data_IF_534218247114
#
_entry.id   IF_534218247114
#
_cell.length_a   1.000
_cell.length_b   1.000
_cell.length_c   1.000
_cell.angle_alpha   90.00
_cell.angle_beta   90.00
_cell.angle_gamma   90.00
#
_symmetry.space_group_name_H-M   'P 1'
#
loop_
_entity.id
_entity.type
_entity.pdbx_description
1 polymer ?
#
# COMPACT_ATOMS: atom_id res chain seq x y z
N UNK A 1 9.28 -3.15 -8.73
CA UNK A 1 8.37 -3.14 -7.19
C UNK A 1 7.64 -2.37 -6.69
N UNK A 2 6.35 -1.97 -6.78
CA UNK A 2 5.63 -0.90 -5.89
C UNK A 2 5.18 -1.64 -4.77
N UNK A 3 6.54 -1.57 -3.62
CA UNK A 3 6.70 -1.36 -2.12
C UNK A 3 5.82 0.02 -1.20
N UNK A 4 5.66 -0.06 -0.31
CA UNK A 4 4.94 1.14 0.38
C UNK A 4 6.82 1.20 0.87
N UNK A 5 6.99 2.54 0.39
CA UNK A 5 8.04 3.37 0.88
C UNK A 5 7.89 3.70 2.57
N UNK A 6 9.09 3.92 2.54
CA UNK A 6 9.35 5.09 4.29
C UNK A 6 8.95 6.66 3.45
N UNK A 7 9.44 7.20 2.27
CA UNK A 7 8.95 7.71 1.88
C UNK A 7 7.59 8.58 1.23
N UNK A 8 6.68 7.81 1.36
CA UNK A 8 5.08 7.76 1.15
C UNK A 8 4.10 6.91 2.58
N UNK A 9 4.94 6.52 3.18
CA UNK A 9 4.66 6.80 4.59
C UNK A 9 4.86 7.44 5.46
N UNK A 10 5.88 8.22 5.30
CA UNK A 10 6.23 9.76 5.85
C UNK A 10 5.07 10.72 5.72
N UNK A 11 4.80 11.10 4.33
CA UNK A 11 4.18 11.96 3.76
C UNK A 11 2.46 11.79 4.17
N UNK A 12 2.28 10.67 4.04
CA UNK A 12 0.32 10.05 4.57
C UNK A 12 1.11 10.90 5.94
N UNK A 13 1.45 10.13 7.32
CA UNK A 13 1.75 10.55 8.36
C UNK A 13 1.56 12.40 8.24
N UNK A 14 2.30 13.01 7.35
CA UNK A 14 2.46 14.35 7.36
C UNK A 14 1.22 14.91 7.04
N UNK A 15 0.54 14.27 6.42
CA UNK A 15 -0.67 15.26 5.96
C UNK A 15 -1.55 14.34 6.55
N UNK A 16 -1.55 13.50 6.90
CA UNK A 16 -2.62 13.20 8.71
C UNK A 16 -2.78 13.67 9.72
N UNK A 17 -1.65 14.07 9.92
CA UNK A 17 -0.95 15.16 11.26
C UNK A 17 -1.56 16.39 11.68
N UNK A 18 -1.35 16.86 10.02
CA UNK A 18 -1.08 18.27 9.55
C UNK A 18 -3.07 18.77 9.31
N UNK A 19 -3.37 17.22 9.37
CA UNK A 19 -4.96 18.04 9.53
C UNK A 19 -5.52 17.56 10.63
N UNK A 20 -4.80 17.02 11.86
CA UNK A 20 -5.25 16.70 13.09
C UNK A 20 -5.74 15.41 13.34
N UNK A 21 -5.56 14.76 12.70
CA UNK A 21 -6.04 13.30 12.96
C UNK A 21 -5.30 12.55 13.49
N UNK A 22 -5.66 11.46 14.45
CA UNK A 22 -5.14 10.60 15.11
C UNK A 22 -4.58 9.20 14.71
N UNK A 23 -3.52 9.07 14.39
CA UNK A 23 -2.98 7.81 13.90
C UNK A 23 -3.22 6.92 14.57
N UNK A 24 -4.18 5.82 14.00
CA UNK A 24 -4.62 4.71 14.51
C UNK A 24 -4.47 3.50 13.56
N UNK A 25 -4.83 2.50 13.89
CA UNK A 25 -5.01 1.24 13.12
C UNK A 25 -5.95 1.49 12.16
N UNK A 26 -6.92 1.86 12.26
CA UNK A 26 -8.05 2.11 11.65
C UNK A 26 -8.06 2.97 10.58
N UNK A 27 -7.61 4.13 10.47
CA UNK A 27 -6.94 5.23 10.05
C UNK A 27 -6.07 4.95 9.02
N UNK A 28 -4.50 4.29 9.39
CA UNK A 28 -3.70 3.38 8.87
C UNK A 28 -4.29 2.35 7.54
N UNK A 29 -5.50 1.50 8.05
CA UNK A 29 -5.88 0.91 7.07
C UNK A 29 -6.79 1.79 5.94
N UNK A 30 -7.28 2.36 6.09
CA UNK A 30 -8.21 3.70 5.55
C UNK A 30 -7.39 4.03 4.39
N UNK A 31 -6.30 4.80 4.95
CA UNK A 31 -5.00 5.79 3.96
C UNK A 31 -4.77 4.99 3.38
N UNK A 32 -4.40 3.21 3.67
CA UNK A 32 -3.60 2.52 3.36
C UNK A 32 -4.18 1.29 2.54
N UNK A 33 -5.82 2.10 1.85
CA UNK A 33 -5.98 0.99 1.09
C UNK A 33 -5.57 0.41 0.01
N UNK A 34 -4.80 0.55 -0.57
CA UNK A 34 -4.88 0.23 -2.10
C UNK A 34 -3.44 -0.91 -1.34
N UNK A 35 -2.93 -1.08 -0.60
CA UNK A 35 -2.19 -2.07 -0.17
C UNK A 35 -2.74 -3.01 0.97
N UNK A 36 -2.08 -4.73 0.75
CA UNK A 36 -2.61 -5.74 1.79
C UNK A 36 -1.95 -5.31 2.91
N UNK A 37 -2.80 -4.96 3.91
CA UNK A 37 -2.53 -4.78 5.25
C UNK A 37 -3.42 -5.54 6.50
N UNK A 38 -3.58 -6.25 6.84
CA UNK A 38 -4.17 -7.18 8.03
C UNK A 38 -4.31 -6.19 8.88
N UNK A 39 -5.54 -6.03 9.83
CA UNK A 39 -5.33 -5.80 11.31
C UNK A 39 -4.66 -5.82 12.37
N UNK A 40 -3.85 -6.97 12.59
CA UNK A 40 -2.60 -6.91 13.22
C UNK A 40 -1.18 -6.16 12.98
N UNK A 41 -0.84 -6.18 11.21
CA UNK A 41 -0.13 -5.63 11.00
C UNK A 41 0.01 -3.75 11.30
N UNK A 42 -1.25 -3.15 11.22
CA UNK A 42 -1.59 -2.38 11.23
C UNK A 42 -1.61 -1.61 12.37
N UNK A 43 -2.25 -2.69 13.60
CA UNK A 43 -1.84 -1.84 14.95
C UNK A 43 -0.85 -1.81 15.41
N UNK A 44 0.07 -2.68 14.77
CA UNK A 44 1.37 -2.76 15.11
C UNK A 44 2.21 -2.00 14.76
N UNK A 45 2.06 -1.35 13.35
CA UNK A 45 2.78 0.21 12.77
C UNK A 45 1.94 1.23 13.56
N UNK A 46 0.71 0.94 13.95
CA UNK A 46 0.31 2.57 14.61
C UNK A 46 1.21 2.40 16.25
N UNK A 47 1.31 1.31 16.64
CA UNK A 47 1.97 1.59 18.01
C UNK A 47 3.49 1.64 17.92
N UNK A 48 4.23 1.45 17.22
CA UNK A 48 4.92 1.94 16.40
C UNK A 48 5.64 3.35 16.13
N UNK A 49 4.49 3.44 15.23
CA UNK A 49 4.36 5.40 15.04
C UNK A 49 4.01 6.31 16.37
N UNK A 50 3.47 5.92 17.54
CA UNK A 50 3.18 6.25 18.40
C UNK A 50 4.21 5.99 19.37
N UNK A 51 5.08 5.10 19.67
CA UNK A 51 6.53 4.78 20.66
C UNK A 51 7.17 5.67 19.89
N UNK A 52 7.57 5.98 18.84
CA UNK A 52 8.29 6.61 17.91
C UNK A 52 8.69 7.84 18.02
N UNK A 53 7.29 8.82 18.41
CA UNK A 53 6.95 9.88 18.72
C UNK A 53 6.71 10.97 18.32
N UNK A 54 5.72 10.67 16.86
CA UNK A 54 5.27 11.21 15.32
C UNK A 54 4.62 11.63 15.69
N UNK A 55 4.60 12.91 15.97
CA UNK A 55 3.30 14.44 16.23
C UNK A 55 3.59 14.87 15.22
N UNK A 56 2.63 16.36 15.22
CA UNK A 56 2.00 17.05 14.15
C UNK A 56 3.44 18.56 13.85
N UNK A 57 4.16 18.20 15.12
CA UNK A 57 5.35 19.43 15.52
C UNK A 57 6.34 19.06 14.51
N UNK A 58 6.54 18.11 13.68
CA UNK A 58 7.52 17.49 12.96
C UNK A 58 7.29 17.24 11.65
N UNK A 59 8.50 18.24 11.14
CA UNK A 59 8.61 18.26 9.76
C UNK A 59 8.77 16.73 8.76
N UNK A 60 7.82 16.60 7.14
CA UNK A 60 7.77 15.25 6.81
C UNK A 60 9.25 14.80 6.51
N UNK A 61 10.41 15.60 6.80
CA UNK A 61 11.70 15.37 6.42
C UNK A 61 11.90 14.30 8.10
N UNK A 62 11.61 14.80 9.18
CA UNK A 62 11.58 14.34 10.48
C UNK A 62 11.15 12.91 10.82
N UNK A 63 9.75 12.61 10.13
CA UNK A 63 8.59 11.87 10.29
C UNK A 63 9.81 10.41 9.61
N UNK A 64 10.22 11.10 8.00
CA UNK A 64 10.91 9.69 7.16
C UNK A 64 12.22 9.78 8.04
N UNK A 65 13.07 10.28 8.76
CA UNK A 65 14.17 9.98 9.34
C UNK A 65 13.72 9.50 10.57
N UNK A 66 12.60 9.78 11.20
CA UNK A 66 12.38 8.29 12.21
C UNK A 66 12.23 6.59 11.94
N UNK A 67 11.13 6.85 10.69
CA UNK A 67 10.87 5.75 10.26
C UNK A 67 12.15 4.94 10.14
N UNK A 68 13.06 5.93 8.74
CA UNK A 68 14.12 5.28 8.37
C UNK A 68 15.00 4.61 9.71
N UNK A 69 14.97 5.39 10.66
CA UNK A 69 15.67 4.63 11.99
C UNK A 69 15.33 3.44 12.29
N UNK A 70 13.86 3.03 12.37
CA UNK A 70 13.11 1.97 13.09
C UNK A 70 13.39 0.70 11.84
N UNK A 71 14.52 -0.55 11.90
CA UNK A 71 14.90 -1.35 11.05
C UNK A 71 13.37 -2.12 11.24
N UNK A 72 12.68 -2.54 12.18
CA UNK A 72 11.70 -3.59 12.66
C UNK A 72 10.35 -2.60 11.96
N UNK A 73 10.15 -1.40 11.71
CA UNK A 73 9.22 -0.76 11.03
C UNK A 73 9.11 -0.45 9.56
N UNK A 74 10.44 -0.78 8.80
CA UNK A 74 11.18 -0.74 7.58
C UNK A 74 10.64 -2.07 6.99
N UNK A 75 11.48 -3.19 7.89
CA UNK A 75 10.52 -4.21 7.70
C UNK A 75 9.22 -4.73 7.07
N UNK A 76 8.33 -4.28 8.81
CA UNK A 76 6.62 -4.23 7.95
C UNK A 76 6.86 -3.34 6.81
N UNK A 77 7.58 -2.64 6.10
CA UNK A 77 6.78 -1.79 4.97
C UNK A 77 7.00 -2.74 4.37
N UNK A 78 8.30 -3.27 3.62
CA UNK A 78 8.83 -4.79 2.43
C UNK A 78 8.13 -5.51 2.67
N UNK A 79 7.00 -5.92 4.05
CA UNK A 79 6.40 -7.04 3.61
C UNK A 79 4.55 -7.12 2.98
N UNK A 80 4.42 -5.48 3.64
CA UNK A 80 3.46 -5.41 3.00
C UNK A 80 3.68 -5.29 1.16
N UNK A 81 2.48 -6.14 0.63
CA UNK A 81 1.99 -6.05 -0.68
C UNK A 81 0.98 -5.06 -1.45
N UNK A 82 1.40 -4.81 -2.36
CA UNK A 82 0.21 -3.83 -3.25
C UNK A 82 -0.73 -5.03 -3.53
N UNK A 83 -2.03 -4.18 -3.08
CA UNK A 83 -3.04 -4.95 -3.39
C UNK A 83 -2.95 -5.35 -5.28
N UNK A 84 -3.71 -7.00 -5.76
CA UNK A 84 -3.13 -7.05 -6.79
C UNK A 84 -4.09 -5.91 -7.57
N UNK A 85 -3.44 -5.30 -8.60
CA UNK A 85 -4.55 -4.53 -9.40
C UNK A 85 -4.94 -5.95 -10.51
N UNK A 86 -5.73 -6.24 -9.86
CA UNK A 86 -6.55 -7.22 -11.08
C UNK A 86 -7.20 -6.31 -11.98
N UNK A 87 -7.04 -5.76 -12.95
CA UNK A 87 -8.00 -5.32 -13.77
C UNK A 87 -8.45 -6.82 -14.45
N UNK A 88 -9.42 -7.72 -13.85
CA UNK A 88 -10.07 -8.73 -14.61
C UNK A 88 -10.86 -7.63 -15.90
N UNK A 89 -9.32 -8.02 -16.87
CA UNK A 89 -10.10 -7.46 -17.97
C UNK A 89 -11.14 -8.73 -18.76
N UNK A 90 -12.30 -9.24 -17.50
CA UNK A 90 -13.06 -9.98 -18.39
C UNK A 90 -13.75 -9.97 -19.48
N UNK A 91 -13.02 -10.00 -20.73
CA UNK A 91 -14.01 -10.01 -22.17
C UNK A 91 -14.85 -11.06 -22.27
N UNK A 92 -16.58 -10.50 -21.50
CA UNK A 92 -17.59 -11.20 -21.55
C UNK A 92 -17.65 -11.27 -23.16
N UNK A 93 -17.38 -11.96 -23.62
CA UNK A 93 -17.84 -12.20 -24.98
C UNK A 93 -19.14 -13.13 -25.21
N UNK A 94 -20.20 -12.30 -24.93
CA UNK A 94 -21.36 -12.77 -25.28
C UNK A 94 -21.20 -12.97 -26.94
N UNK A 95 -20.77 -14.13 -27.45
CA UNK A 95 -20.95 -14.74 -28.68
C UNK A 95 -20.42 -15.79 -28.89
N UNK A 96 -21.53 -16.98 -29.13
CA UNK A 96 -21.65 -17.86 -29.87
C UNK A 96 -20.21 -18.26 -30.99
N UNK A 97 -18.88 -18.24 -30.48
CA UNK A 97 -17.80 -18.33 -31.73
C UNK A 97 -16.48 -19.21 -31.61
N UNK A 98 -16.66 -20.33 -32.31
CA UNK A 98 -15.47 -21.02 -31.96
C UNK A 98 -13.91 -20.37 -31.28
N UNK A 99 -13.32 -20.95 -30.65
CA UNK A 99 -12.16 -19.90 -30.22
C UNK A 99 -11.40 -21.41 -31.06
N UNK A 100 -10.44 -20.97 -32.34
CA UNK A 100 -9.55 -21.36 -32.68
C UNK A 100 -8.04 -20.88 -32.50
N UNK A 101 -7.55 -21.45 -31.54
CA UNK A 101 -5.79 -21.30 -30.86
C UNK A 101 -4.88 -22.14 -32.17
N UNK A 102 -5.18 -21.80 -33.10
CA UNK A 102 -4.33 -22.49 -34.50
C UNK A 102 -3.99 -21.21 -35.24
N UNK A 103 -2.83 -21.28 -35.93
CA UNK A 103 -2.14 -20.76 -37.01
C UNK A 103 -2.97 -21.54 -38.34
N UNK A 104 -4.01 -20.62 -38.53
CA UNK A 104 -5.06 -20.87 -40.15
C UNK A 104 -4.03 -20.55 -41.39
N UNK A 105 -3.29 -21.86 -41.54
CA UNK A 105 -2.56 -21.50 -43.42
C UNK A 105 -3.54 -21.78 -44.10
N UNK A 106 -3.84 -20.59 -44.77
CA UNK A 106 -4.53 -20.96 -45.80
C UNK A 106 -3.89 -21.19 -46.85
N UNK A 107 -3.83 -22.72 -47.78
CA UNK A 107 -3.37 -22.75 -48.85
C UNK A 107 -4.97 -22.23 -50.00
N UNK A 108 -4.66 -22.03 -50.79
CA UNK A 108 -5.52 -21.79 -51.95
C UNK A 108 -5.27 -22.73 -52.81
#
# INVERSE_FOLDING_TARGET
>A
MDFLTSTVLSGLLYDGLKTGVTISAVWLKDTLRNWLIDDNTAQIMADKITQLGINDDLSGKAIKTRIDNDPELLRLLMEIKTAPQTINHVSTHHGSGDIVHGNKIIKN
#
